data_IF_886024590572
#
_entry.id   IF_886024590572
#
_cell.length_a   1.000
_cell.length_b   1.000
_cell.length_c   1.000
_cell.angle_alpha   90.00
_cell.angle_beta   90.00
_cell.angle_gamma   90.00
#
_symmetry.space_group_name_H-M   'P 1'
#
loop_
_entity.id
_entity.type
_entity.pdbx_description
1 polymer ?
#
# COMPACT_ATOMS: atom_id res chain seq x y z
N UNK A 1 -21.94 -19.35 21.58
CA UNK A 1 -21.58 -20.08 20.07
C UNK A 1 -20.19 -19.06 19.25
N UNK A 2 -19.94 -17.61 20.07
CA UNK A 2 -18.83 -17.11 20.05
C UNK A 2 -18.18 -17.20 21.20
N UNK A 3 -18.53 -18.08 22.12
CA UNK A 3 -17.61 -18.09 23.37
C UNK A 3 -17.06 -19.30 23.64
N UNK A 4 -17.13 -20.22 22.64
CA UNK A 4 -16.38 -21.49 21.81
C UNK A 4 -15.36 -20.88 21.57
N UNK A 5 -14.05 -20.76 22.30
CA UNK A 5 -12.71 -20.33 22.44
C UNK A 5 -12.27 -21.03 20.83
N UNK A 6 -12.30 -22.00 20.48
CA UNK A 6 -11.81 -22.99 18.97
C UNK A 6 -12.52 -22.62 18.16
N UNK A 7 -13.69 -21.95 18.41
CA UNK A 7 -14.30 -20.98 17.01
C UNK A 7 -13.55 -19.38 16.62
N UNK A 8 -13.88 -19.15 17.77
CA UNK A 8 -13.51 -17.83 17.56
C UNK A 8 -11.73 -17.54 16.94
N UNK A 9 -10.92 -18.70 17.12
CA UNK A 9 -9.21 -18.62 16.66
C UNK A 9 -9.62 -19.28 15.52
N UNK A 10 -10.21 -19.97 14.71
CA UNK A 10 -10.77 -20.70 13.64
C UNK A 10 -10.93 -19.30 12.33
N UNK A 11 -12.30 -19.03 13.23
CA UNK A 11 -12.49 -17.53 12.57
C UNK A 11 -11.08 -16.34 12.03
N UNK A 12 -10.73 -16.33 13.57
CA UNK A 12 -9.73 -15.49 12.91
C UNK A 12 -8.77 -15.93 12.01
N UNK A 13 -8.02 -16.82 12.03
CA UNK A 13 -7.66 -17.69 11.09
C UNK A 13 -7.97 -17.29 9.71
N UNK A 14 -9.48 -18.02 9.29
CA UNK A 14 -9.77 -17.51 8.42
C UNK A 14 -9.72 -15.74 7.35
N UNK A 15 -9.70 -15.22 8.75
CA UNK A 15 -9.97 -13.82 8.69
C UNK A 15 -8.27 -13.38 8.16
N UNK A 16 -7.49 -13.86 8.90
CA UNK A 16 -5.96 -13.37 8.46
C UNK A 16 -5.97 -13.96 6.87
N UNK A 17 -5.92 -15.47 6.79
CA UNK A 17 -5.82 -15.79 5.73
C UNK A 17 -6.27 -15.04 4.64
N UNK A 18 -7.06 -14.17 4.29
CA UNK A 18 -7.91 -13.36 3.72
C UNK A 18 -7.04 -12.01 2.86
N UNK A 19 -6.19 -11.86 4.09
CA UNK A 19 -5.12 -10.46 3.88
C UNK A 19 -5.87 -9.20 4.65
N UNK A 20 -5.57 -8.15 3.99
CA UNK A 20 -5.66 -6.79 4.89
C UNK A 20 -7.02 -6.04 4.50
N UNK A 21 -7.90 -6.71 3.89
CA UNK A 21 -9.14 -5.84 3.29
C UNK A 21 -10.31 -6.82 3.87
N UNK A 22 -10.49 -7.00 4.95
CA UNK A 22 -11.74 -8.54 5.82
C UNK A 22 -12.93 -7.03 6.18
N UNK A 23 -13.78 -8.12 6.05
CA UNK A 23 -15.34 -7.42 6.18
C UNK A 23 -15.85 -8.50 6.88
N UNK A 24 -17.31 -7.59 7.46
CA UNK A 24 -17.95 -8.83 8.76
C UNK A 24 -18.67 -9.74 7.65
N UNK A 25 -18.54 -9.61 6.01
CA UNK A 25 -19.35 -10.54 5.89
C UNK A 25 -18.53 -11.56 5.59
N UNK A 26 -16.94 -11.97 6.00
CA UNK A 26 -16.05 -12.77 5.38
C UNK A 26 -16.75 -13.86 6.30
N UNK A 27 -17.08 -13.15 7.57
CA UNK A 27 -17.42 -14.23 8.69
C UNK A 27 -18.30 -15.09 8.18
N UNK A 28 -19.32 -14.46 7.45
CA UNK A 28 -20.71 -14.70 7.15
C UNK A 28 -20.65 -16.12 6.18
N UNK A 29 -20.02 -15.53 5.21
CA UNK A 29 -19.20 -16.48 4.17
C UNK A 29 -18.42 -17.65 4.63
N UNK A 30 -18.02 -17.53 5.53
CA UNK A 30 -17.01 -19.04 6.52
C UNK A 30 -17.97 -19.88 7.00
N UNK A 31 -19.49 -19.50 7.91
CA UNK A 31 -20.12 -19.59 8.24
C UNK A 31 -21.12 -20.03 7.46
N UNK A 32 -21.16 -19.49 5.97
CA UNK A 32 -22.31 -20.10 4.89
C UNK A 32 -21.24 -21.66 4.70
N UNK A 33 -20.32 -22.04 4.63
CA UNK A 33 -19.74 -23.28 3.98
C UNK A 33 -20.54 -24.14 4.38
N UNK A 34 -20.93 -25.26 4.25
CA UNK A 34 -21.64 -26.64 3.88
C UNK A 34 -20.76 -27.52 5.40
N UNK A 35 -19.38 -27.55 5.06
CA UNK A 35 -18.42 -28.60 6.55
C UNK A 35 -18.65 -27.40 7.40
N UNK A 36 -18.62 -26.49 7.63
CA UNK A 36 -18.59 -25.55 8.77
C UNK A 36 -19.97 -25.55 9.65
N UNK A 37 -21.17 -25.90 8.86
CA UNK A 37 -22.72 -25.77 8.94
C UNK A 37 -22.70 -26.91 9.64
N UNK A 38 -22.34 -28.30 8.82
CA UNK A 38 -22.51 -29.53 9.61
C UNK A 38 -21.95 -30.00 10.42
N UNK A 39 -20.73 -28.72 10.92
CA UNK A 39 -19.85 -29.43 12.14
C UNK A 39 -20.60 -28.77 13.21
N UNK A 40 -21.33 -27.51 13.19
CA UNK A 40 -22.24 -26.55 13.51
C UNK A 40 -23.52 -26.87 13.99
N UNK A 41 -23.67 -28.08 13.86
CA UNK A 41 -25.34 -28.47 13.38
C UNK A 41 -26.58 -27.20 13.20
N UNK A 42 -26.05 -26.20 12.44
CA UNK A 42 -26.88 -25.14 12.27
C UNK A 42 -27.27 -24.97 10.85
N UNK A 43 -28.70 -24.66 10.01
CA UNK A 43 -29.09 -24.32 8.94
C UNK A 43 -29.06 -22.88 8.75
N UNK A 44 -28.71 -21.82 9.62
CA UNK A 44 -28.85 -20.83 9.44
C UNK A 44 -27.79 -20.13 9.56
N UNK A 45 -26.89 -19.05 9.07
CA UNK A 45 -25.93 -18.38 9.38
C UNK A 45 -26.22 -17.00 10.29
N UNK A 46 -25.54 -16.34 10.75
CA UNK A 46 -25.60 -15.18 11.50
C UNK A 46 -26.28 -14.38 10.39
N UNK A 47 -26.73 -13.49 10.96
CA UNK A 47 -27.20 -12.03 10.58
C UNK A 47 -25.64 -11.13 10.65
N UNK A 48 -25.66 -10.11 9.73
CA UNK A 48 -24.22 -9.03 9.59
C UNK A 48 -24.04 -8.54 10.81
N UNK A 49 -25.56 -8.05 11.27
CA UNK A 49 -25.29 -7.39 12.53
C UNK A 49 -24.52 -7.68 13.65
N UNK A 50 -25.17 -9.45 13.94
CA UNK A 50 -24.28 -10.50 14.79
C UNK A 50 -22.78 -10.93 14.04
N UNK A 51 -22.39 -10.52 12.98
CA UNK A 51 -21.09 -10.56 12.93
C UNK A 51 -20.18 -9.72 13.22
N UNK A 52 -20.60 -8.31 12.68
CA UNK A 52 -19.92 -6.97 13.31
C UNK A 52 -19.90 -7.35 14.94
N UNK A 53 -20.62 -7.15 15.85
CA UNK A 53 -21.03 -8.17 16.87
C UNK A 53 -19.24 -8.83 17.60
N UNK A 54 -19.15 -9.51 16.58
CA UNK A 54 -18.45 -11.05 17.00
C UNK A 54 -17.18 -10.13 16.14
N UNK A 55 -16.45 -9.44 15.50
CA UNK A 55 -15.77 -8.91 14.93
C UNK A 55 -15.10 -7.76 16.43
N UNK A 56 -16.04 -7.01 17.05
CA UNK A 56 -16.19 -5.98 17.78
C UNK A 56 -15.42 -7.32 19.30
N UNK A 57 -15.89 -8.32 19.81
CA UNK A 57 -15.97 -9.08 20.56
C UNK A 57 -14.38 -9.84 20.21
N UNK A 58 -13.74 -10.13 19.28
CA UNK A 58 -12.33 -10.74 18.76
C UNK A 58 -11.47 -9.75 18.34
N UNK A 59 -11.65 -8.38 19.20
CA UNK A 59 -10.99 -7.13 19.40
C UNK A 59 -10.17 -6.58 17.84
N UNK A 60 -11.44 -6.94 17.00
CA UNK A 60 -11.13 -5.88 15.88
C UNK A 60 -11.96 -4.78 15.76
N UNK A 61 -11.54 -3.30 15.10
CA UNK A 61 -11.91 -2.32 15.14
C UNK A 61 -11.82 -1.54 13.97
N UNK A 62 -13.36 -1.31 13.49
CA UNK A 62 -13.26 -0.17 12.19
C UNK A 62 -12.42 1.09 12.59
N UNK A 63 -11.49 0.91 12.01
CA UNK A 63 -10.55 2.62 12.08
C UNK A 63 -10.06 2.64 10.74
N UNK A 64 -9.22 3.77 10.91
CA UNK A 64 -8.01 4.80 9.59
C UNK A 64 -7.13 3.60 10.08
N UNK A 65 -6.27 3.37 9.17
CA UNK A 65 -4.69 2.52 8.85
C UNK A 65 -4.37 2.93 9.73
N UNK A 66 -3.59 2.28 10.96
CA UNK A 66 -2.66 2.71 11.73
C UNK A 66 -0.97 2.94 10.43
N UNK A 67 -0.88 4.39 10.10
CA UNK A 67 0.31 4.63 9.55
C UNK A 67 1.51 4.76 9.97
N UNK A 68 2.46 3.40 9.83
CA UNK A 68 3.74 3.89 10.72
C UNK A 68 4.60 4.94 9.71
N UNK A 69 5.29 4.73 10.28
CA UNK A 69 6.99 6.30 9.71
C UNK A 69 7.01 5.77 8.62
N UNK A 70 7.53 7.12 7.41
CA UNK A 70 7.57 6.76 5.82
C UNK A 70 8.95 5.98 6.04
N UNK A 71 8.97 4.39 5.84
CA UNK A 71 10.48 4.32 5.07
C UNK A 71 10.96 4.61 3.69
N UNK A 72 12.01 5.95 4.24
CA UNK A 72 12.24 6.15 2.69
C UNK A 72 13.04 4.50 2.18
N UNK A 73 12.45 4.10 1.10
CA UNK A 73 12.41 2.60 0.05
C UNK A 73 14.31 2.93 -0.72
N UNK A 74 15.26 4.35 -0.57
CA UNK A 74 15.68 4.87 -1.54
C UNK A 74 16.90 3.85 -1.25
N UNK A 75 17.32 2.79 -0.08
CA UNK A 75 18.74 1.95 0.14
C UNK A 75 18.25 0.53 -0.30
N UNK A 76 17.03 0.19 -1.15
CA UNK A 76 16.57 -0.96 -1.31
C UNK A 76 17.43 -1.48 -1.96
N UNK A 77 18.24 -3.13 -2.52
CA UNK A 77 18.61 -3.31 -3.70
C UNK A 77 18.24 -3.10 -5.03
N UNK A 78 17.06 -3.01 -5.44
CA UNK A 78 16.51 -2.83 -6.55
C UNK A 78 16.17 -1.65 -6.98
N UNK A 79 16.29 -0.75 -5.70
CA UNK A 79 16.12 0.74 -6.34
C UNK A 79 17.55 1.69 -6.33
N UNK A 80 18.60 0.94 -5.63
CA UNK A 80 19.93 1.56 -6.00
C UNK A 80 20.04 0.80 -7.26
N UNK A 81 19.95 -0.29 -7.64
CA UNK A 81 20.62 -0.77 -8.95
C UNK A 81 19.82 -0.10 -9.70
N UNK A 82 18.90 -0.04 -9.95
CA UNK A 82 18.07 0.81 -11.16
C UNK A 82 18.41 2.53 -10.97
N UNK A 83 18.63 2.92 -9.96
CA UNK A 83 19.25 4.42 -9.42
C UNK A 83 20.50 4.60 -10.66
N UNK A 84 21.16 3.28 -9.90
CA UNK A 84 22.99 3.57 -10.52
C UNK A 84 22.88 3.10 -12.40
N UNK A 85 22.16 1.83 -12.68
CA UNK A 85 22.40 1.40 -13.45
C UNK A 85 21.18 1.88 -14.62
N UNK A 86 20.56 2.52 -14.35
CA UNK A 86 19.61 3.04 -15.63
C UNK A 86 19.44 4.89 -15.15
N UNK A 87 18.61 5.01 -14.24
CA UNK A 87 18.61 6.50 -14.16
C UNK A 87 19.24 7.62 -14.11
N UNK A 88 20.56 7.52 -13.37
CA UNK A 88 22.05 8.17 -13.41
C UNK A 88 22.17 8.03 -14.47
N UNK A 89 22.55 7.03 -15.65
CA UNK A 89 23.11 7.20 -16.62
C UNK A 89 22.40 7.74 -17.58
N UNK A 90 20.84 8.03 -17.93
CA UNK A 90 20.10 8.39 -18.26
C UNK A 90 19.74 9.86 -18.38
N UNK A 91 20.12 10.28 -17.20
CA UNK A 91 19.91 11.72 -16.67
C UNK A 91 21.43 12.63 -17.06
N UNK A 92 22.55 11.86 -17.11
CA UNK A 92 23.34 11.91 -17.43
C UNK A 92 23.86 12.67 -19.36
N UNK A 93 23.26 11.88 -19.79
CA UNK A 93 22.99 11.61 -21.50
C UNK A 93 21.98 12.95 -21.13
N UNK A 94 20.99 13.06 -21.10
CA UNK A 94 20.15 14.32 -21.04
C UNK A 94 20.81 15.57 -20.53
N UNK A 95 21.25 15.61 -19.16
CA UNK A 95 22.49 16.84 -18.65
C UNK A 95 23.34 17.20 -19.88
N UNK A 96 23.73 16.55 -20.90
CA UNK A 96 24.51 17.30 -21.60
C UNK A 96 24.08 17.92 -23.10
N UNK A 97 22.47 17.92 -22.80
CA UNK A 97 21.82 18.42 -23.88
C UNK A 97 20.77 19.82 -23.24
N UNK A 98 21.42 19.66 -21.90
CA UNK A 98 20.23 20.50 -20.96
C UNK A 98 21.31 22.13 -20.54
N UNK A 99 20.46 23.04 -20.32
CA UNK A 99 21.39 24.86 -19.94
C UNK A 99 21.46 24.19 -18.78
N UNK A 100 22.25 25.00 -18.02
CA UNK A 100 22.79 25.33 -16.56
C UNK A 100 22.85 26.66 -16.25
N UNK A 101 22.22 27.49 -15.03
CA UNK A 101 21.98 28.51 -14.44
C UNK A 101 22.86 28.65 -13.08
N UNK A 102 23.59 29.84 -12.87
CA UNK A 102 24.42 29.85 -11.77
C UNK A 102 23.28 30.70 -10.69
N UNK A 103 23.23 30.81 -9.60
CA UNK A 103 22.58 30.85 -8.25
C UNK A 103 22.03 32.84 -8.57
N UNK A 104 22.84 33.34 -9.34
CA UNK A 104 22.37 34.74 -10.06
C UNK A 104 21.51 34.29 -11.33
N UNK A 105 21.06 33.82 -11.54
CA UNK A 105 20.11 33.11 -12.78
C UNK A 105 20.91 33.81 -14.28
N UNK A 106 22.02 33.69 -14.03
CA UNK A 106 22.71 33.80 -15.36
C UNK A 106 23.15 32.31 -16.26
N UNK A 107 23.13 32.47 -17.40
CA UNK A 107 23.20 30.76 -18.13
C UNK A 107 24.80 30.81 -17.90
N UNK A 108 24.85 29.16 -17.77
CA UNK A 108 26.42 28.73 -17.47
C UNK A 108 26.80 28.76 -18.63
N UNK A 109 27.98 28.72 -19.83
CA UNK A 109 28.16 28.67 -20.83
C UNK A 109 28.81 27.12 -20.81
N UNK A 110 28.07 26.12 -21.19
CA UNK A 110 28.80 25.23 -21.41
C UNK A 110 29.33 24.62 -23.29
N UNK A 111 30.04 24.05 -23.66
CA UNK A 111 29.99 23.42 -24.42
C UNK A 111 28.77 22.62 -24.89
N UNK A 112 27.60 23.29 -25.54
CA UNK A 112 26.60 22.91 -26.00
C UNK A 112 26.37 21.65 -26.67
N UNK A 113 26.84 20.65 -26.73
CA UNK A 113 26.83 19.41 -28.00
C UNK A 113 25.29 19.76 -28.13
N UNK A 114 24.93 20.23 -29.19
CA UNK A 114 23.41 20.01 -29.43
C UNK A 114 23.22 18.60 -29.72
N UNK A 115 21.93 18.58 -29.49
CA UNK A 115 21.53 17.06 -29.50
C UNK A 115 21.54 16.67 -30.97
N UNK A 116 21.59 14.83 -31.30
CA UNK A 116 22.09 14.86 -32.89
C UNK A 116 20.69 15.47 -33.97
N UNK A 117 19.91 16.29 -33.27
CA UNK A 117 18.73 16.52 -34.33
C UNK A 117 18.62 18.04 -34.10
N UNK A 118 19.20 18.43 -33.14
CA UNK A 118 19.67 20.53 -32.85
C UNK A 118 18.61 20.86 -31.67
N UNK A 119 17.83 19.89 -31.43
CA UNK A 119 17.18 20.36 -29.99
C UNK A 119 17.71 20.61 -28.46
N UNK A 120 17.32 21.47 -27.73
CA UNK A 120 18.14 21.72 -26.69
C UNK A 120 17.01 21.42 -25.93
N UNK A 121 17.20 20.33 -24.51
CA UNK A 121 16.19 19.60 -23.66
C UNK A 121 16.16 20.81 -22.54
N UNK A 122 14.83 20.48 -21.98
CA UNK A 122 14.42 21.20 -20.87
C UNK A 122 13.98 20.32 -19.85
N UNK A 123 14.38 20.10 -18.76
CA UNK A 123 14.21 19.29 -17.68
C UNK A 123 13.45 19.94 -16.62
N UNK A 124 11.60 19.76 -16.95
CA UNK A 124 10.97 20.09 -15.76
C UNK A 124 10.91 19.27 -14.47
N UNK A 125 11.42 19.86 -13.42
CA UNK A 125 11.94 19.44 -12.18
C UNK A 125 10.93 20.05 -11.53
N UNK A 126 9.78 18.46 -10.85
CA UNK A 126 8.83 18.86 -9.49
C UNK A 126 9.66 18.04 -8.34
N UNK A 127 9.89 19.19 -7.50
CA UNK A 127 9.90 18.92 -6.53
C UNK A 127 8.94 18.08 -5.57
N UNK A 128 7.56 18.12 -5.49
CA UNK A 128 6.48 17.40 -5.00
C UNK A 128 5.90 16.82 -5.81
N UNK A 129 5.71 15.61 -6.08
CA UNK A 129 4.77 15.05 -7.29
C UNK A 129 3.71 13.87 -6.32
N UNK A 130 2.63 14.36 -6.25
CA UNK A 130 1.81 13.59 -5.32
C UNK A 130 0.75 12.71 -6.10
N UNK A 131 1.28 11.34 -5.87
CA UNK A 131 0.28 10.50 -7.29
C UNK A 131 -0.67 9.52 -6.59
N UNK A 132 -2.20 9.92 -6.27
CA UNK A 132 -3.27 9.64 -5.52
C UNK A 132 -4.08 8.18 -6.05
N UNK A 133 -2.64 7.48 -6.71
CA UNK A 133 -3.48 6.28 -7.49
C UNK A 133 -3.78 5.59 -6.41
N UNK A 134 -4.89 4.94 -6.15
CA UNK A 134 -5.39 4.11 -4.99
C UNK A 134 -5.45 4.25 -3.57
N UNK A 135 -4.93 5.77 -3.18
CA UNK A 135 -5.14 5.90 -1.74
C UNK A 135 -6.06 5.98 -0.97
N UNK A 136 -7.38 5.66 -1.48
CA UNK A 136 -8.67 5.84 -1.31
C UNK A 136 -8.75 4.52 0.05
N UNK A 137 -8.76 3.75 0.31
CA UNK A 137 -9.33 2.89 0.96
C UNK A 137 -8.33 3.29 2.49
N UNK A 138 -8.87 4.56 3.37
CA UNK A 138 -8.19 5.00 4.58
C UNK A 138 -8.28 4.15 5.55
N UNK A 139 -9.70 3.54 5.90
CA UNK A 139 -10.37 2.80 7.05
C UNK A 139 -10.52 0.97 6.66
N UNK A 140 -10.51 0.43 7.58
CA UNK A 140 -10.80 -0.75 7.62
C UNK A 140 -11.06 -1.43 8.82
N UNK A 141 -11.52 -3.07 9.06
CA UNK A 141 -11.32 -4.09 10.14
C UNK A 141 -9.56 -4.01 10.55
N UNK A 142 -9.40 -3.53 11.87
CA UNK A 142 -7.82 -3.25 12.40
C UNK A 142 -8.16 -4.15 13.42
N UNK A 143 -7.21 -5.05 13.48
CA UNK A 143 -6.77 -6.01 14.83
C UNK A 143 -6.29 -5.09 15.84
N UNK A 144 -6.69 -5.34 17.23
CA UNK A 144 -6.02 -3.99 18.22
C UNK A 144 -4.10 -4.74 18.24
N UNK A 145 -3.83 -6.06 18.14
CA UNK A 145 -2.89 -6.56 18.35
C UNK A 145 -1.99 -6.18 16.97
N UNK A 146 -1.97 -5.19 15.88
CA UNK A 146 -1.83 -4.82 14.65
C UNK A 146 -1.16 -3.45 14.74
N UNK A 147 0.24 -3.88 14.58
CA UNK A 147 1.19 -2.50 14.83
C UNK A 147 1.35 -1.52 13.32
N UNK A 148 1.39 -0.30 12.84
CA UNK A 148 1.51 0.19 12.16
C UNK A 148 2.41 0.04 11.60
N UNK A 149 3.15 -0.19 9.69
CA UNK A 149 4.15 -0.75 9.17
C UNK A 149 4.53 0.93 8.58
#
# INVERSE_FOLDING_TARGET
ILEDEDLADEIHMHLQGLGKYIKAQDIINYLAQPSIQARLRTKKTISLRTAQNWMHRMQYRWKKEPKGMYSDGHERDDVVDYRQKKFLPQWALLDLWCRWWDKNGEEIPRSFIAAPDGKIVVIWRHDESIFYANDRRLTRWVHTKETAK
#
